data_IF_853989418774
#
_entry.id   IF_853989418774
#
_cell.length_a   1.000
_cell.length_b   1.000
_cell.length_c   1.000
_cell.angle_alpha   90.00
_cell.angle_beta   90.00
_cell.angle_gamma   90.00
#
_symmetry.space_group_name_H-M   'P 1'
#
loop_
_entity.id
_entity.type
_entity.pdbx_description
1 polymer ?
#
# COMPACT_ATOMS: atom_id res chain seq x y z
N UNK A 1 -1.11 -2.09 11.05
CA UNK A 1 -0.18 -2.19 10.06
C UNK A 1 1.36 -1.20 10.60
N UNK A 2 2.08 -1.97 10.78
CA UNK A 2 3.31 -1.73 11.90
C UNK A 2 4.93 -0.48 10.60
N UNK A 3 4.18 -0.50 9.93
CA UNK A 3 5.22 0.23 8.43
C UNK A 3 5.50 1.84 8.97
N UNK A 4 4.63 1.95 10.05
CA UNK A 4 5.00 3.42 10.38
C UNK A 4 5.21 3.70 12.42
N UNK A 5 5.91 2.40 12.73
CA UNK A 5 6.25 2.37 14.06
C UNK A 5 5.91 0.98 14.81
N UNK A 6 6.31 -0.42 14.65
CA UNK A 6 5.65 -1.21 15.09
C UNK A 6 6.72 -1.26 16.50
N UNK A 7 6.36 -2.64 17.64
CA UNK A 7 7.11 -2.97 18.70
C UNK A 7 8.42 -3.63 17.91
N UNK A 8 9.53 -3.75 17.85
CA UNK A 8 10.83 -3.98 17.43
C UNK A 8 10.91 -5.88 17.66
N UNK A 9 10.47 -6.08 18.90
CA UNK A 9 10.35 -7.46 19.00
C UNK A 9 9.56 -8.18 18.43
N UNK A 10 8.45 -8.07 17.42
CA UNK A 10 7.53 -8.13 16.65
C UNK A 10 7.92 -8.03 15.22
N UNK A 11 9.03 -7.62 14.78
CA UNK A 11 9.16 -6.83 13.11
C UNK A 11 9.49 -7.86 12.42
N UNK A 12 10.45 -9.17 13.01
CA UNK A 12 10.65 -10.42 12.53
C UNK A 12 9.82 -11.27 12.12
N UNK A 13 8.69 -10.94 12.74
CA UNK A 13 7.24 -11.69 12.32
C UNK A 13 6.45 -11.30 11.60
N UNK A 14 6.99 -10.03 10.97
CA UNK A 14 5.68 -9.37 9.98
C UNK A 14 6.80 -9.97 8.68
N UNK A 15 4.94 -10.32 7.62
CA UNK A 15 5.11 -10.96 6.40
C UNK A 15 4.67 -9.39 5.45
N UNK A 16 5.70 -8.95 4.82
CA UNK A 16 5.30 -8.01 3.74
C UNK A 16 3.96 -8.58 2.66
N UNK A 17 4.36 -9.81 1.77
CA UNK A 17 3.41 -10.34 1.10
C UNK A 17 1.71 -10.81 1.52
N UNK A 18 1.92 -11.27 3.00
CA UNK A 18 0.74 -10.85 3.94
C UNK A 18 -0.16 -9.58 3.59
N UNK A 19 0.56 -8.46 3.92
CA UNK A 19 0.15 -7.08 3.88
C UNK A 19 -0.09 -6.55 2.85
N UNK A 20 0.29 -7.29 1.21
CA UNK A 20 -0.18 -6.95 0.15
C UNK A 20 -0.99 -7.85 -0.29
N UNK A 21 -0.83 -9.12 -0.09
CA UNK A 21 -2.72 -9.77 0.08
C UNK A 21 -3.79 -8.93 0.67
N UNK A 22 -3.61 -8.78 1.69
CA UNK A 22 -4.77 -8.32 2.82
C UNK A 22 -4.76 -6.83 1.79
N UNK A 23 -3.93 -5.63 1.19
CA UNK A 23 -4.55 -5.13 0.63
C UNK A 23 -5.60 -4.88 -0.41
N UNK A 24 -4.99 -6.11 -2.07
CA UNK A 24 -5.52 -6.71 -2.38
C UNK A 24 -7.10 -7.10 -2.30
N UNK A 25 -7.29 -8.16 -1.48
CA UNK A 25 -8.02 -8.52 -0.49
C UNK A 25 -9.42 -7.50 -0.37
N UNK A 26 -8.88 -6.08 -0.03
CA UNK A 26 -9.70 -4.93 0.48
C UNK A 26 -10.28 -4.80 -0.95
N UNK A 27 -9.86 -4.43 -1.47
CA UNK A 27 -10.68 -4.07 -3.22
C UNK A 27 -12.40 -4.92 -3.51
N UNK A 28 -11.30 -6.73 -3.25
CA UNK A 28 -12.42 -7.68 -3.32
C UNK A 28 -13.72 -7.85 -2.59
N UNK A 29 -13.25 -7.38 -1.30
CA UNK A 29 -14.43 -7.49 -0.13
C UNK A 29 -15.33 -6.19 -0.54
N UNK A 30 -15.00 -4.99 -1.17
CA UNK A 30 -15.60 -4.01 -1.67
C UNK A 30 -16.58 -3.87 -3.25
N UNK A 31 -15.90 -5.05 -3.67
CA UNK A 31 -16.66 -5.23 -5.12
C UNK A 31 -18.17 -5.62 -5.28
N UNK A 32 -18.99 -5.71 -4.29
CA UNK A 32 -20.40 -5.40 -4.10
C UNK A 32 -21.19 -4.31 -3.20
N UNK A 33 -22.27 -4.40 -3.85
CA UNK A 33 -23.06 -3.19 -2.97
C UNK A 33 -23.06 -2.92 -1.47
N UNK A 34 -22.99 -3.99 -1.12
CA UNK A 34 -22.93 -4.25 0.57
C UNK A 34 -21.47 -3.98 1.01
N UNK A 35 -20.45 -4.52 0.25
CA UNK A 35 -19.02 -4.39 0.88
C UNK A 35 -18.56 -2.82 0.14
N UNK A 36 -18.82 -1.87 -0.57
CA UNK A 36 -19.01 -0.84 -0.83
C UNK A 36 -19.34 -0.02 0.58
N UNK A 37 -20.46 -0.01 0.38
CA UNK A 37 -21.12 0.58 1.91
C UNK A 37 -20.69 0.63 3.24
N UNK A 38 -19.98 -0.68 3.55
CA UNK A 38 -18.94 -0.75 4.47
C UNK A 38 -17.95 -0.33 4.58
N UNK A 39 -17.13 -0.50 3.56
CA UNK A 39 -15.89 0.32 3.20
C UNK A 39 -16.70 1.97 3.50
N UNK A 40 -17.44 2.32 2.88
CA UNK A 40 -17.57 4.09 3.15
C UNK A 40 -17.66 4.19 4.03
N UNK A 41 -18.54 3.48 4.81
CA UNK A 41 -18.70 3.48 6.42
C UNK A 41 -17.74 4.32 7.41
N UNK A 42 -16.85 2.98 7.07
CA UNK A 42 -15.66 2.86 8.32
C UNK A 42 -14.79 4.13 7.81
N UNK A 43 -14.76 4.40 6.71
CA UNK A 43 -13.61 5.20 5.89
C UNK A 43 -14.19 6.46 6.09
N UNK A 44 -15.11 7.45 6.18
CA UNK A 44 -15.69 8.39 6.29
C UNK A 44 -15.65 9.09 7.53
N UNK A 45 -15.51 8.27 8.48
CA UNK A 45 -15.02 9.34 9.60
C UNK A 45 -13.59 8.96 10.52
N UNK A 46 -12.97 9.02 9.32
CA UNK A 46 -11.32 8.56 9.33
C UNK A 46 -10.98 9.81 9.04
N UNK A 47 -9.74 10.74 10.10
CA UNK A 47 -8.51 11.90 9.48
C UNK A 47 -7.77 11.41 8.55
N UNK A 48 -7.36 10.03 8.18
CA UNK A 48 -6.19 9.49 7.84
C UNK A 48 -6.79 8.20 7.01
N UNK A 49 -6.48 7.75 6.00
CA UNK A 49 -6.42 6.74 5.14
C UNK A 49 -5.98 5.56 6.47
N UNK A 50 -6.73 4.48 6.48
CA UNK A 50 -6.49 3.05 6.74
C UNK A 50 -5.36 2.43 6.66
N UNK A 51 -4.62 1.67 7.59
CA UNK A 51 -2.98 1.56 6.99
C UNK A 51 -3.09 0.76 5.57
N UNK A 52 -4.32 0.06 5.43
CA UNK A 52 -4.38 -1.18 4.60
C UNK A 52 -4.50 -0.55 2.78
N UNK A 53 -5.63 0.28 3.64
CA UNK A 53 -5.92 1.04 2.23
C UNK A 53 -4.49 2.19 1.49
N UNK A 54 -3.90 2.52 2.31
CA UNK A 54 -2.72 2.99 1.97
C UNK A 54 -1.32 2.01 1.34
N UNK A 55 -1.28 0.66 1.81
CA UNK A 55 -0.42 -0.25 1.00
C UNK A 55 -1.22 -0.32 -0.57
N UNK A 56 -2.36 -0.35 -0.59
CA UNK A 56 -3.01 -0.90 -1.52
C UNK A 56 -2.73 0.78 -2.45
N UNK A 57 -2.76 1.82 -2.05
CA UNK A 57 -2.38 2.36 -3.50
C UNK A 57 -0.49 2.99 -3.06
N UNK A 58 0.01 2.95 -2.63
CA UNK A 58 1.39 2.62 -2.80
C UNK A 58 1.51 0.85 -4.18
N UNK A 59 0.61 -0.28 -3.74
CA UNK A 59 1.46 -1.10 -4.78
C UNK A 59 0.54 -0.85 -6.28
N UNK A 60 -0.48 -0.24 -6.29
CA UNK A 60 -1.39 0.21 -7.18
C UNK A 60 -0.42 1.26 -8.30
N UNK A 61 0.25 2.25 -7.43
CA UNK A 61 1.29 3.40 -7.67
C UNK A 61 2.75 2.68 -8.40
N UNK A 62 3.37 1.27 -7.93
CA UNK A 62 4.59 0.90 -8.00
C UNK A 62 4.44 0.25 -9.42
N UNK A 63 3.03 -0.25 -9.88
CA UNK A 63 2.89 -0.61 -11.10
C UNK A 63 2.58 0.36 -12.47
N UNK A 64 2.66 1.25 -11.83
CA UNK A 64 2.05 2.67 -12.96
C UNK A 64 3.55 2.83 -13.80
N UNK A 65 3.24 3.72 -15.09
CA UNK A 65 4.34 4.14 -16.10
C UNK A 65 4.90 5.13 -15.23
N UNK A 66 4.40 6.49 -14.72
CA UNK A 66 5.08 7.13 -13.92
C UNK A 66 6.15 6.59 -12.90
N UNK A 67 5.93 5.85 -11.97
CA UNK A 67 6.64 5.24 -11.08
C UNK A 67 8.05 4.74 -11.99
N UNK A 68 7.76 4.09 -12.69
CA UNK A 68 8.51 3.16 -13.49
C UNK A 68 9.72 4.39 -14.27
N UNK A 69 9.05 4.92 -14.49
CA UNK A 69 9.83 6.38 -15.73
C UNK A 69 10.77 6.92 -14.28
N UNK A 70 10.02 7.32 -13.22
CA UNK A 70 11.10 7.92 -12.68
C UNK A 70 11.99 6.81 -12.20
N UNK A 71 11.97 5.64 -11.97
CA UNK A 71 13.00 4.76 -11.38
C UNK A 71 13.74 4.51 -12.48
N UNK A 72 13.86 4.18 -13.43
CA UNK A 72 14.74 4.37 -14.61
C UNK A 72 15.66 5.99 -14.74
N UNK A 73 15.02 6.82 -14.61
CA UNK A 73 15.82 8.10 -14.42
C UNK A 73 16.71 8.24 -13.10
N UNK A 74 16.56 7.83 -11.96
CA UNK A 74 17.04 7.64 -10.67
C UNK A 74 18.10 6.44 -11.17
N UNK A 75 18.22 5.51 -11.90
CA UNK A 75 19.07 5.10 -12.02
C UNK A 75 20.08 5.30 -12.90
N UNK A 76 19.44 5.38 -14.32
CA UNK A 76 20.73 6.59 -15.06
C UNK A 76 21.36 8.00 -14.13
N UNK A 77 20.90 8.50 -13.42
CA UNK A 77 21.55 9.04 -12.68
C UNK A 77 22.86 9.06 -11.90
N UNK A 78 22.48 7.57 -11.35
CA UNK A 78 23.33 7.22 -10.45
C UNK A 78 24.02 6.87 -10.74
N UNK A 79 24.08 5.87 -12.00
CA UNK A 79 24.75 5.44 -13.18
C UNK A 79 26.06 6.73 -13.77
N UNK A 80 25.49 7.73 -14.21
CA UNK A 80 26.30 8.69 -14.53
C UNK A 80 27.38 9.62 -13.50
N UNK A 81 27.65 9.25 -12.22
CA UNK A 81 27.77 9.93 -11.13
C UNK A 81 29.07 8.52 -10.57
N UNK A 82 28.91 7.58 -11.30
CA UNK A 82 30.68 6.97 -11.44
C UNK A 82 31.19 7.07 -12.51
#
# INVERSE_FOLDING_TARGET
>A
MKLAGGCPSLADQLNVDAFLEQARSYDKAASNPVGWYIRNAQTRELSHPLPVMRAREIDEWSRSQEYKTTMQKMLQLGLNRV
#
